data_IF_707813358291
#
_entry.id   IF_707813358291
#
_cell.length_a   1.000
_cell.length_b   1.000
_cell.length_c   1.000
_cell.angle_alpha   90.00
_cell.angle_beta   90.00
_cell.angle_gamma   90.00
#
_symmetry.space_group_name_H-M   'P 1'
#
loop_
_entity.id
_entity.type
_entity.pdbx_description
1 polymer ?
#
# COMPACT_ATOMS: atom_id res chain seq x y z
N UNK A 1 32.78 32.85 5.18
CA UNK A 1 31.95 31.92 6.29
C UNK A 1 32.61 30.06 6.30
N UNK A 2 32.57 30.16 7.50
CA UNK A 2 33.84 28.97 7.78
C UNK A 2 33.41 28.04 7.42
N UNK A 3 33.34 26.94 6.83
CA UNK A 3 33.44 25.77 6.20
C UNK A 3 32.86 24.78 7.61
N UNK A 4 33.09 25.23 8.22
CA UNK A 4 32.32 24.80 9.84
C UNK A 4 31.07 24.89 9.78
N UNK A 5 30.38 25.91 9.59
CA UNK A 5 28.63 26.31 9.19
C UNK A 5 27.75 25.43 7.82
N UNK A 6 28.94 24.82 7.35
CA UNK A 6 28.49 24.15 6.04
C UNK A 6 28.10 22.81 6.45
N UNK A 7 28.98 22.38 7.76
CA UNK A 7 29.07 20.58 7.53
C UNK A 7 27.70 20.52 8.91
N UNK A 8 27.71 22.26 9.62
CA UNK A 8 26.84 21.50 10.43
C UNK A 8 25.21 21.74 9.93
N UNK A 9 24.75 22.24 8.73
CA UNK A 9 23.32 22.19 7.88
C UNK A 9 23.76 20.43 7.03
N UNK A 10 24.91 20.07 7.26
CA UNK A 10 24.76 18.56 6.85
C UNK A 10 24.31 18.01 7.31
N UNK A 11 24.45 17.71 8.32
CA UNK A 11 24.22 16.69 9.65
C UNK A 11 22.91 16.97 10.31
N UNK A 12 21.90 18.03 9.74
CA UNK A 12 20.84 18.03 10.40
C UNK A 12 19.59 17.28 9.46
N UNK A 13 19.88 16.64 8.35
CA UNK A 13 19.24 16.24 8.01
C UNK A 13 18.96 14.72 8.41
N UNK A 14 19.74 13.91 9.24
CA UNK A 14 19.50 12.62 9.65
C UNK A 14 17.62 12.69 10.71
N UNK A 15 16.69 12.60 9.59
CA UNK A 15 15.57 12.45 10.26
C UNK A 15 15.43 11.07 10.57
N UNK A 16 16.13 10.34 11.43
CA UNK A 16 16.15 9.00 12.10
C UNK A 16 13.85 9.23 12.38
N UNK A 17 13.63 9.08 11.47
CA UNK A 17 12.24 8.36 12.06
C UNK A 17 12.14 7.33 12.70
N UNK A 18 11.65 7.17 14.17
CA UNK A 18 11.89 6.88 15.25
C UNK A 18 10.22 6.14 14.47
N UNK A 19 10.42 4.69 14.28
CA UNK A 19 8.93 3.91 13.58
C UNK A 19 8.93 3.21 15.16
N UNK A 20 8.04 3.89 16.21
CA UNK A 20 7.26 2.86 16.83
C UNK A 20 6.81 1.62 16.37
N UNK A 21 7.93 0.71 16.46
CA UNK A 21 6.85 -0.70 16.19
C UNK A 21 6.13 -0.45 16.95
N UNK A 22 5.08 -0.34 16.98
CA UNK A 22 3.80 -0.35 17.78
C UNK A 22 3.15 -1.70 16.48
N UNK A 23 3.15 -3.29 16.81
CA UNK A 23 2.85 -4.50 16.27
C UNK A 23 1.25 -3.91 16.08
N UNK A 24 1.28 -4.11 14.26
CA UNK A 24 -0.55 -4.31 14.34
C UNK A 24 -0.97 -5.03 14.24
N UNK A 25 -2.32 -4.83 14.82
CA UNK A 25 -3.18 -6.19 15.25
C UNK A 25 -3.29 -6.84 14.51
N UNK A 26 -4.04 -7.79 15.47
CA UNK A 26 -4.83 -8.79 14.57
C UNK A 26 -5.73 -8.64 13.16
N UNK A 27 -7.02 -7.60 13.79
CA UNK A 27 -8.00 -7.20 12.98
C UNK A 27 -7.81 -5.90 11.71
N UNK A 28 -6.35 -5.33 12.18
CA UNK A 28 -5.50 -4.42 11.04
C UNK A 28 -4.90 -5.17 10.23
N UNK A 29 -3.91 -6.22 10.56
CA UNK A 29 -3.70 -7.75 10.07
C UNK A 29 -4.25 -7.92 9.26
N UNK A 30 -5.60 -8.74 9.27
CA UNK A 30 -6.25 -9.33 8.69
C UNK A 30 -7.21 -8.41 7.51
N UNK A 31 -7.89 -7.10 8.29
CA UNK A 31 -7.89 -5.84 7.11
C UNK A 31 -7.08 -5.94 5.96
N UNK A 32 -5.64 -5.40 6.46
CA UNK A 32 -4.88 -5.37 5.59
C UNK A 32 -4.53 -6.37 4.57
N UNK A 33 -4.29 -7.63 4.86
CA UNK A 33 -4.47 -8.53 3.81
C UNK A 33 -5.45 -8.60 2.79
N UNK A 34 -6.81 -8.45 3.63
CA UNK A 34 -7.97 -8.67 2.67
C UNK A 34 -8.12 -7.59 1.93
N UNK A 35 -7.57 -5.82 2.15
CA UNK A 35 -6.96 -5.03 1.31
C UNK A 35 -6.25 -5.06 0.13
N UNK A 36 -5.03 -5.82 0.33
CA UNK A 36 -4.61 -6.44 -0.44
C UNK A 36 -5.12 -7.52 -1.89
N UNK A 37 -5.79 -8.08 -1.07
CA UNK A 37 -6.86 -9.19 -2.46
C UNK A 37 -7.65 -8.50 -3.10
N UNK A 38 -8.32 -7.66 -2.95
CA UNK A 38 -8.74 -6.33 -3.11
C UNK A 38 -8.28 -5.52 -4.13
N UNK A 39 -6.97 -4.94 -3.80
CA UNK A 39 -6.03 -4.29 -4.81
C UNK A 39 -5.72 -5.16 -5.84
N UNK A 40 -5.36 -6.16 -5.37
CA UNK A 40 -4.84 -7.34 -6.52
C UNK A 40 -5.57 -7.95 -7.52
N UNK A 41 -6.69 -8.24 -6.74
CA UNK A 41 -8.09 -8.29 -7.97
C UNK A 41 -8.61 -7.29 -9.06
N UNK A 42 -8.41 -6.30 -8.29
CA UNK A 42 -8.55 -5.02 -9.22
C UNK A 42 -7.75 -4.85 -10.58
N UNK A 43 -6.19 -4.57 -9.72
CA UNK A 43 -5.29 -4.70 -10.44
C UNK A 43 -5.71 -5.45 -12.32
N UNK A 44 -6.26 -6.75 -12.15
CA UNK A 44 -6.33 -7.80 -13.24
C UNK A 44 -7.51 -7.72 -13.90
N UNK A 45 -8.75 -6.76 -13.44
CA UNK A 45 -9.53 -6.09 -14.38
C UNK A 45 -9.17 -5.73 -15.31
N UNK A 46 -9.98 -6.10 -16.45
CA UNK A 46 -9.98 -5.51 -17.72
C UNK A 46 -10.19 -3.86 -17.92
N UNK A 47 -9.52 -3.39 -18.48
CA UNK A 47 -9.11 -1.85 -18.48
C UNK A 47 -10.77 -1.39 -18.73
N UNK A 48 -11.63 -1.84 -20.01
CA UNK A 48 -12.77 -0.99 -20.13
C UNK A 48 -13.80 -1.35 -19.06
N UNK A 49 -13.53 -2.25 -18.04
CA UNK A 49 -14.60 -3.11 -17.07
C UNK A 49 -14.19 -1.46 -15.81
N UNK A 50 -13.20 -0.81 -15.76
CA UNK A 50 -13.13 -0.49 -14.41
C UNK A 50 -12.35 1.27 -15.23
N UNK A 51 -11.73 2.36 -14.10
CA UNK A 51 -11.17 3.51 -14.87
C UNK A 51 -9.62 2.86 -14.47
N UNK A 52 -9.10 3.04 -15.50
CA UNK A 52 -7.59 2.79 -15.48
C UNK A 52 -6.47 3.82 -13.85
N UNK A 53 -6.99 4.56 -13.79
CA UNK A 53 -6.83 5.71 -12.87
C UNK A 53 -7.12 4.50 -11.19
N UNK A 54 -8.03 4.25 -11.04
CA UNK A 54 -8.53 2.91 -10.08
C UNK A 54 -7.68 1.58 -10.19
N UNK A 55 -7.04 0.97 -11.13
CA UNK A 55 -6.27 0.16 -11.73
C UNK A 55 -4.61 0.41 -11.18
N UNK A 56 -4.39 1.98 -11.20
CA UNK A 56 -3.42 2.48 -11.53
C UNK A 56 -2.47 2.57 -9.89
N UNK A 57 -4.07 3.08 -9.31
CA UNK A 57 -3.96 3.25 -7.59
C UNK A 57 -4.03 2.04 -7.20
N UNK A 58 -4.71 0.71 -7.26
CA UNK A 58 -4.46 -0.83 -6.75
C UNK A 58 -3.26 -1.36 -7.05
N UNK A 59 -2.82 -1.00 -8.00
CA UNK A 59 -0.99 -2.02 -8.58
C UNK A 59 -0.64 -0.71 -7.26
N UNK A 60 -0.22 0.11 -7.28
CA UNK A 60 0.54 0.83 -5.77
C UNK A 60 0.01 0.56 -4.84
N UNK A 61 -0.97 0.56 -4.64
CA UNK A 61 -1.62 0.50 -2.64
C UNK A 61 -0.84 -1.56 -2.92
N UNK A 62 -1.07 -2.31 -3.83
CA UNK A 62 -0.99 -3.70 -3.56
C UNK A 62 0.61 -3.55 -3.02
N UNK A 63 1.68 -3.01 -3.56
CA UNK A 63 2.66 -2.54 -3.74
C UNK A 63 3.21 -2.34 -2.20
N UNK A 64 2.50 -1.50 -1.70
CA UNK A 64 2.85 -0.87 -0.53
C UNK A 64 2.16 -1.27 0.62
N UNK A 65 1.09 -2.17 1.08
CA UNK A 65 0.48 -2.86 2.11
C UNK A 65 1.53 -4.21 2.07
N UNK A 66 1.68 -4.14 0.75
CA UNK A 66 2.72 -6.02 0.96
C UNK A 66 4.04 -5.27 1.38
N UNK A 67 4.73 -4.17 1.43
CA UNK A 67 5.64 -3.66 1.93
C UNK A 67 5.78 -3.35 3.12
N UNK A 68 4.67 -2.80 3.93
CA UNK A 68 4.05 -2.78 5.07
C UNK A 68 4.46 -4.43 5.95
N UNK A 69 3.31 -4.86 5.72
CA UNK A 69 2.93 -6.60 6.48
C UNK A 69 4.28 -7.05 6.66
N UNK A 70 5.14 -7.00 5.44
CA UNK A 70 6.81 -7.25 5.75
C UNK A 70 7.50 -6.76 6.54
N UNK A 71 7.27 -5.86 6.96
CA UNK A 71 8.33 -4.99 7.86
C UNK A 71 7.59 -5.06 9.06
N UNK A 72 6.25 -5.57 9.28
CA UNK A 72 5.69 -5.70 10.45
C UNK A 72 5.67 -7.47 11.12
N UNK A 73 6.60 -7.89 9.55
CA UNK A 73 7.33 -9.62 9.82
C UNK A 73 6.26 -10.74 9.84
N UNK A 74 4.73 -10.03 8.86
CA UNK A 74 3.76 -11.36 8.28
C UNK A 74 4.87 -11.95 7.39
N UNK A 75 4.78 -13.23 7.56
CA UNK A 75 5.18 -14.30 6.39
C UNK A 75 4.74 -14.10 5.16
N UNK A 76 4.90 -14.09 4.04
CA UNK A 76 4.56 -14.15 2.40
C UNK A 76 3.55 -15.18 2.05
N UNK A 77 3.97 -16.48 2.94
CA UNK A 77 3.07 -17.64 2.49
C UNK A 77 2.00 -17.41 3.27
N UNK A 78 1.52 -16.52 4.23
CA UNK A 78 0.40 -15.99 5.35
C UNK A 78 -0.17 -14.83 4.39
N UNK A 79 0.28 -14.08 4.29
CA UNK A 79 0.13 -13.00 3.31
C UNK A 79 -0.61 -12.94 2.11
N UNK A 80 0.18 -14.35 1.23
CA UNK A 80 -0.34 -15.00 0.11
C UNK A 80 -1.59 -15.74 0.47
N UNK A 81 -1.35 -16.88 0.97
CA UNK A 81 -2.90 -17.63 1.54
C UNK A 81 -4.15 -16.37 1.85
N UNK A 82 -4.11 -15.68 2.91
CA UNK A 82 -4.90 -14.95 3.02
C UNK A 82 -5.40 -13.77 1.87
N UNK A 83 -4.35 -13.28 1.08
CA UNK A 83 -4.67 -12.53 0.13
C UNK A 83 -5.46 -13.39 -0.98
N UNK A 84 -5.26 -14.43 -1.35
CA UNK A 84 -6.23 -15.59 -2.50
C UNK A 84 -7.42 -15.62 -1.78
N UNK A 85 -7.36 -16.06 -0.54
CA UNK A 85 -9.08 -16.53 -0.08
C UNK A 85 -9.81 -14.98 -0.52
N UNK A 86 -9.48 -13.90 -0.51
CA UNK A 86 -10.17 -12.91 -0.84
C UNK A 86 -10.22 -12.84 -2.33
N UNK A 87 -9.29 -12.80 -3.24
CA UNK A 87 -8.91 -12.97 -4.75
C UNK A 87 -10.25 -14.09 -5.18
N UNK A 88 -9.83 -15.10 -4.68
CA UNK A 88 -11.05 -16.69 -5.12
C UNK A 88 -13.00 -15.91 -4.98
N UNK A 89 -12.71 -15.00 -3.88
CA UNK A 89 -14.36 -14.62 -3.06
C UNK A 89 -14.44 -13.92 -4.19
N UNK A 90 -13.69 -13.29 -4.90
CA UNK A 90 -14.21 -11.62 -6.01
C UNK A 90 -13.52 -12.17 -7.30
N UNK A 91 -12.94 -13.60 -7.88
CA UNK A 91 -12.82 -13.45 -9.19
C UNK A 91 -14.13 -13.52 -10.14
N UNK A 92 -13.54 -12.91 -10.97
CA UNK A 92 -15.03 -12.82 -12.08
C UNK A 92 -16.18 -11.72 -11.84
N UNK A 93 -15.88 -10.94 -10.75
CA UNK A 93 -17.12 -9.88 -10.31
C UNK A 93 -16.37 -8.49 -10.87
N UNK A 94 -17.60 -8.03 -10.66
CA UNK A 94 -17.09 -6.53 -11.49
C UNK A 94 -16.66 -5.92 -10.43
N UNK A 95 -15.93 -4.66 -10.50
CA UNK A 95 -15.15 -3.55 -10.24
C UNK A 95 -16.34 -3.13 -8.67
N UNK A 96 -15.75 -3.69 -7.27
CA UNK A 96 -16.77 -2.85 -6.35
C UNK A 96 -15.87 -1.18 -5.70
N UNK A 97 -16.47 -0.63 -6.23
CA UNK A 97 -16.22 0.40 -6.23
C UNK A 97 -16.43 0.96 -4.27
N UNK A 98 -16.82 0.62 -3.99
CA UNK A 98 -17.15 1.06 -2.38
C UNK A 98 -16.51 -0.10 -1.41
N UNK A 99 -16.23 -1.02 -1.74
CA UNK A 99 -14.98 -1.90 -1.37
C UNK A 99 -13.01 -1.37 -1.24
N UNK A 100 -12.85 -0.64 -2.24
CA UNK A 100 -11.75 0.06 -2.93
C UNK A 100 -11.83 0.89 -1.90
N UNK A 101 -13.12 2.50 -1.70
CA UNK A 101 -13.13 3.42 -0.83
C UNK A 101 -12.62 2.73 0.24
N UNK A 102 -13.33 1.92 0.82
CA UNK A 102 -13.25 1.34 2.31
C UNK A 102 -11.54 0.82 2.60
N UNK A 103 -11.00 0.49 1.47
CA UNK A 103 -9.41 -0.09 1.48
C UNK A 103 -8.59 1.22 1.81
N UNK A 104 -8.83 2.07 0.76
CA UNK A 104 -8.25 3.37 0.44
C UNK A 104 -7.89 4.01 1.83
N UNK A 105 -9.34 4.11 2.40
CA UNK A 105 -9.23 5.19 3.70
C UNK A 105 -8.56 4.30 4.92
N UNK A 106 -9.04 2.76 5.00
CA UNK A 106 -8.20 1.72 5.81
C UNK A 106 -7.09 1.81 5.49
N UNK A 107 -6.13 1.86 4.37
CA UNK A 107 -4.69 1.78 4.33
C UNK A 107 -4.24 3.52 4.93
N UNK A 108 -4.54 4.48 4.22
CA UNK A 108 -4.49 5.55 4.91
C UNK A 108 -3.92 6.01 5.89
N UNK A 109 -5.05 5.35 6.97
CA UNK A 109 -5.43 5.40 8.30
C UNK A 109 -4.23 4.03 9.01
N UNK A 110 -3.53 3.26 8.74
CA UNK A 110 -3.10 2.00 9.11
C UNK A 110 -1.36 2.78 8.71
N UNK A 111 -1.22 3.25 7.49
CA UNK A 111 0.33 3.57 6.78
C UNK A 111 0.25 4.92 6.88
N UNK A 112 0.87 6.03 8.16
CA UNK A 112 1.09 7.13 7.96
C UNK A 112 1.96 7.29 6.65
N UNK A 113 1.62 8.33 5.90
CA UNK A 113 2.26 8.56 4.92
C UNK A 113 1.82 7.75 3.14
N UNK A 114 1.26 6.53 3.32
CA UNK A 114 0.85 5.85 2.31
C UNK A 114 0.01 6.68 1.43
N UNK A 115 -0.79 7.60 1.68
CA UNK A 115 -2.08 8.28 0.80
C UNK A 115 -1.07 8.58 -1.02
N UNK A 116 0.30 9.68 -0.04
CA UNK A 116 0.79 10.38 -0.85
C UNK A 116 2.18 9.18 -1.57
N UNK A 117 2.37 8.19 -1.00
CA UNK A 117 3.19 7.21 -1.66
C UNK A 117 2.60 6.62 -2.67
N UNK A 118 1.24 5.82 -2.44
CA UNK A 118 0.33 5.41 -3.43
C UNK A 118 0.29 6.14 -4.40
N UNK A 119 -0.18 7.59 -4.25
CA UNK A 119 -0.38 8.14 -5.34
C UNK A 119 1.26 8.88 -6.80
N UNK A 120 2.10 9.21 -5.91
CA UNK A 120 3.10 9.17 -6.59
C UNK A 120 3.38 7.62 -7.03
N UNK A 121 3.69 6.67 -6.71
CA UNK A 121 3.44 5.46 -7.81
C UNK A 121 2.80 5.36 -8.42
N UNK A 122 1.25 5.84 -8.65
CA UNK A 122 0.09 4.95 -9.21
C UNK A 122 1.02 6.28 -10.61
N UNK A 123 1.30 7.04 -10.51
CA UNK A 123 1.62 7.76 -11.83
C UNK A 123 2.62 7.05 -12.76
N UNK A 124 3.50 6.58 -12.03
CA UNK A 124 5.11 5.54 -12.27
C UNK A 124 4.50 4.73 -13.19
N UNK A 125 3.11 3.84 -13.22
CA UNK A 125 2.87 2.63 -13.84
C UNK A 125 2.75 2.68 -15.13
N UNK A 126 1.97 3.63 -16.01
CA UNK A 126 1.49 3.61 -17.38
C UNK A 126 2.40 4.46 -17.98
N UNK A 127 3.38 5.57 -18.24
CA UNK A 127 3.81 6.38 -17.98
C UNK A 127 5.46 6.16 -18.76
N UNK A 128 5.57 4.82 -18.76
CA UNK A 128 6.50 3.97 -19.18
C UNK A 128 6.92 3.65 -20.59
#
# INVERSE_FOLDING_TARGET
MNKFFLSLILLSFIIVSSFAAGHITKAQKENAIECLGHYTATAVLPADTVQVKDIEIALAASKVIREYLNKEGIKNDEINKGMNVYVDKVYGKPFNKKKNDECNKSTYDLIPGSKEEIEKLSRTIYQG
#
